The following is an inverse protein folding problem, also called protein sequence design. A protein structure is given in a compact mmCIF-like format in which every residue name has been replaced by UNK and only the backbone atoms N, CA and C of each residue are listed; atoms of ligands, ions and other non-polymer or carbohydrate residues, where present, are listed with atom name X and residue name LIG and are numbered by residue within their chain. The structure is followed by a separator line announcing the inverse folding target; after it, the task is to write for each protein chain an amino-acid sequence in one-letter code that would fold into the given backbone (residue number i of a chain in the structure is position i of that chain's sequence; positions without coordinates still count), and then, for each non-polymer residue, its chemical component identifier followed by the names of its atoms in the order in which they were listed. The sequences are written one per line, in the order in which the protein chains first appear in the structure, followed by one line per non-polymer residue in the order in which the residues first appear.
data_IF_309906592850
#
_entry.id   IF_309906592850
#
_cell.length_a   1.000
_cell.length_b   1.000
_cell.length_c   1.000
_cell.angle_alpha   90.00
_cell.angle_beta   90.00
_cell.angle_gamma   90.00
#
_symmetry.space_group_name_H-M   'P 1'
#
loop_
_entity.id
_entity.type
_entity.pdbx_description
1 polymer ?
#
# COMPACT_ATOMS: atom_id res chain seq x y z
N UNK A 1 2.13 2.34 -30.90
CA UNK A 1 2.38 1.40 -29.79
C UNK A 1 1.89 2.08 -28.57
N UNK A 2 1.72 1.14 -27.68
CA UNK A 2 1.56 1.80 -26.69
C UNK A 2 2.80 1.61 -25.61
N UNK A 3 3.37 2.03 -25.31
CA UNK A 3 4.77 2.30 -24.49
C UNK A 3 4.14 1.82 -23.04
N UNK A 4 4.79 1.13 -22.44
CA UNK A 4 5.02 0.19 -20.45
C UNK A 4 6.25 1.12 -20.07
N UNK A 5 5.42 1.42 -19.54
CA UNK A 5 6.68 1.89 -17.95
C UNK A 5 6.54 1.23 -16.80
N UNK A 6 7.25 0.26 -16.67
CA UNK A 6 7.77 -0.15 -15.51
C UNK A 6 8.43 0.68 -13.95
N UNK A 7 7.77 0.53 -12.95
CA UNK A 7 7.79 2.11 -11.73
C UNK A 7 7.78 0.74 -10.98
N UNK A 8 9.26 0.77 -10.08
CA UNK A 8 9.57 0.56 -9.33
C UNK A 8 9.31 0.50 -7.45
N UNK A 9 9.66 0.44 -6.20
CA UNK A 9 9.36 0.77 -5.15
C UNK A 9 9.02 2.40 -4.83
N UNK A 10 8.19 2.46 -4.65
CA UNK A 10 6.99 3.70 -4.28
C UNK A 10 7.00 4.00 -3.05
N UNK A 11 6.70 3.04 -2.06
CA UNK A 11 6.85 3.24 -0.41
C UNK A 11 6.19 4.71 -0.20
N UNK A 12 5.03 4.47 -0.59
CA UNK A 12 3.88 5.77 0.24
C UNK A 12 4.89 7.04 -0.35
N UNK A 13 5.41 7.10 -1.22
CA UNK A 13 5.89 8.95 -1.64
C UNK A 13 4.47 9.34 -2.95
N UNK A 14 3.67 9.41 -2.77
CA UNK A 14 2.17 9.43 -3.50
C UNK A 14 2.73 10.28 -4.28
N UNK A 15 3.34 12.16 -3.63
CA UNK A 15 3.44 13.44 -3.93
C UNK A 15 4.56 13.28 -5.22
N UNK A 16 5.61 12.38 -4.83
CA UNK A 16 6.61 12.13 -6.15
C UNK A 16 6.01 11.23 -7.24
N UNK A 17 5.31 10.37 -6.77
CA UNK A 17 4.76 9.35 -7.99
C UNK A 17 3.34 9.80 -8.95
N UNK A 18 2.64 10.65 -8.27
CA UNK A 18 1.96 11.64 -8.93
C UNK A 18 2.66 12.68 -9.92
N UNK A 19 3.35 13.28 -10.25
CA UNK A 19 4.67 14.17 -10.14
C UNK A 19 5.19 13.36 -11.54
N UNK A 20 5.39 11.68 -11.48
CA UNK A 20 5.79 11.37 -12.03
C UNK A 20 5.04 10.87 -13.43
N UNK A 21 3.99 10.25 -12.80
CA UNK A 21 2.99 10.08 -13.64
C UNK A 21 2.66 10.93 -14.62
N UNK A 22 2.41 12.32 -14.14
CA UNK A 22 1.86 13.49 -14.81
C UNK A 22 2.96 13.76 -16.07
N UNK A 23 3.89 13.09 -16.06
CA UNK A 23 5.52 13.33 -16.77
C UNK A 23 5.22 12.10 -17.97
N UNK A 24 4.10 11.48 -17.90
CA UNK A 24 3.93 10.10 -18.83
C UNK A 24 2.92 10.40 -19.62
N UNK A 25 3.12 9.30 -21.47
CA UNK A 25 1.78 10.17 -22.18
C UNK A 25 0.88 9.39 -21.50
N UNK A 26 -0.07 10.00 -21.81
CA UNK A 26 -1.38 9.56 -20.96
C UNK A 26 -2.04 8.70 -21.58
N UNK A 27 -1.82 7.77 -22.57
CA UNK A 27 -2.20 6.25 -23.16
C UNK A 27 -0.61 4.96 -23.03
N UNK A 28 0.07 5.74 -22.02
CA UNK A 28 1.06 5.11 -21.33
C UNK A 28 0.53 3.34 -20.27
N UNK A 29 1.23 2.64 -20.98
CA UNK A 29 0.75 1.19 -20.05
C UNK A 29 1.61 1.76 -18.59
N UNK A 30 1.15 1.82 -17.22
CA UNK A 30 1.93 1.60 -16.26
C UNK A 30 2.27 0.41 -15.60
N UNK A 31 3.30 -0.16 -15.41
CA UNK A 31 2.82 -1.71 -14.33
C UNK A 31 3.86 -1.18 -12.89
N UNK A 32 3.65 -1.60 -11.80
CA UNK A 32 4.47 -1.30 -10.45
C UNK A 32 5.23 -2.84 -9.95
N UNK A 33 5.98 -2.61 -9.30
CA UNK A 33 6.72 -4.18 -9.26
C UNK A 33 6.43 -4.57 -7.74
N UNK A 34 5.29 -3.84 -7.15
CA UNK A 34 4.62 -4.45 -6.01
C UNK A 34 5.91 -2.60 -4.76
N UNK A 35 5.95 -3.00 -3.75
CA UNK A 35 6.17 -2.32 -2.51
C UNK A 35 5.98 -1.07 -2.75
N UNK A 36 4.38 -0.71 -2.79
CA UNK A 36 4.01 0.55 -3.01
C UNK A 36 3.22 1.37 -1.45
N UNK A 37 3.86 0.27 -0.66
CA UNK A 37 3.50 1.06 0.96
C UNK A 37 4.67 0.86 1.69
N UNK A 38 4.27 1.16 3.00
CA UNK A 38 5.62 1.29 4.12
C UNK A 38 6.42 2.90 3.73
N UNK A 39 7.25 2.80 5.06
CA UNK A 39 7.91 3.74 5.08
C UNK A 39 8.13 5.63 4.40
N UNK A 40 6.93 5.60 4.02
CA UNK A 40 6.83 6.81 3.19
C UNK A 40 5.45 7.20 3.84
N UNK A 41 4.85 8.58 3.44
CA UNK A 41 4.08 9.03 4.31
C UNK A 41 2.17 8.77 3.93
N UNK A 42 2.11 8.12 2.68
CA UNK A 42 1.08 8.74 1.89
C UNK A 42 0.61 7.11 1.04
N UNK A 43 0.99 6.09 2.22
CA UNK A 43 0.84 4.60 1.69
C UNK A 43 -0.99 4.27 0.76
N UNK A 44 -1.56 4.62 1.94
CA UNK A 44 -3.07 4.93 1.65
C UNK A 44 -3.34 5.57 0.41
N UNK A 45 -2.83 6.44 -0.42
CA UNK A 45 -3.36 7.11 -1.64
C UNK A 45 -2.49 6.84 -2.67
N UNK A 46 -1.44 5.87 -2.42
CA UNK A 46 -0.37 5.23 -3.34
C UNK A 46 -1.76 3.99 -3.84
N UNK A 47 -1.84 3.21 -2.77
CA UNK A 47 -2.90 2.30 -3.13
C UNK A 47 -4.38 2.66 -3.99
N UNK A 48 -4.93 3.81 -3.57
CA UNK A 48 -5.98 4.25 -4.08
C UNK A 48 -5.67 4.94 -5.27
N UNK A 49 -4.71 5.33 -5.96
CA UNK A 49 -4.28 5.71 -7.22
C UNK A 49 -3.99 4.45 -8.03
N UNK A 50 -3.62 3.32 -7.87
CA UNK A 50 -3.19 2.25 -8.30
C UNK A 50 -4.62 1.45 -8.29
N UNK A 51 -5.25 1.56 -7.81
CA UNK A 51 -6.82 0.33 -8.01
C UNK A 51 -7.46 1.73 -8.74
N UNK A 52 -7.77 3.11 -8.25
CA UNK A 52 -8.77 3.64 -9.95
C UNK A 52 -8.16 4.06 -10.38
N UNK A 53 -7.22 3.76 -10.80
CA UNK A 53 -6.85 3.94 -12.24
C UNK A 53 -6.49 2.41 -13.39
N UNK A 54 -6.60 1.11 -11.95
CA UNK A 54 -6.28 -0.19 -12.50
C UNK A 54 -5.06 -0.18 -13.16
N UNK A 55 -4.17 0.50 -12.71
CA UNK A 55 -2.92 -0.01 -13.08
C UNK A 55 -1.87 -1.58 -12.96
N UNK A 56 -1.36 -2.07 -14.01
CA UNK A 56 -0.89 -3.39 -13.53
C UNK A 56 -0.14 -3.19 -12.28
N UNK A 57 -0.01 -3.97 -11.37
CA UNK A 57 0.36 -4.08 -10.04
C UNK A 57 0.89 -5.84 -9.78
N UNK A 58 2.79 -6.01 -9.51
CA UNK A 58 2.63 -7.56 -8.73
C UNK A 58 2.17 -7.07 -7.27
N UNK A 59 2.79 -8.58 -6.66
CA UNK A 59 2.89 -8.42 -4.97
C UNK A 59 3.97 -8.15 -4.54
N UNK A 60 4.46 -7.32 -4.42
CA UNK A 60 5.66 -7.22 -3.18
C UNK A 60 5.34 -7.82 -1.90
N UNK A 61 6.88 -7.82 -1.27
CA UNK A 61 7.22 -8.48 0.25
C UNK A 61 6.20 -7.29 1.14
N UNK A 62 6.49 -6.07 0.68
CA UNK A 62 5.63 -4.99 1.58
C UNK A 62 4.24 -4.97 1.75
N UNK A 63 3.51 -5.28 0.72
CA UNK A 63 2.25 -5.59 0.60
C UNK A 63 1.82 -7.32 1.67
N UNK A 64 2.37 -8.12 0.88
CA UNK A 64 2.67 -9.63 1.74
C UNK A 64 2.14 -9.62 3.49
N UNK A 65 3.41 -8.75 3.88
CA UNK A 65 4.12 -7.73 5.19
C UNK A 65 2.12 -7.01 5.73
N UNK A 66 1.47 -6.81 4.94
CA UNK A 66 0.27 -5.81 5.58
C UNK A 66 -0.71 -6.66 5.14
N UNK A 67 -0.83 -7.59 4.38
CA UNK A 67 -1.65 -8.86 4.38
C UNK A 67 -1.56 -9.96 6.05
N UNK A 68 -0.58 -10.15 5.91
CA UNK A 68 -0.39 -11.10 7.55
C UNK A 68 -1.03 -10.35 8.31
N UNK A 69 -0.26 -9.51 9.04
CA UNK A 69 -0.17 -8.45 9.62
C UNK A 69 -1.22 -7.47 9.94
N UNK A 70 -1.44 -6.98 8.89
CA UNK A 70 -2.97 -5.94 9.04
C UNK A 70 -3.95 -6.88 9.17
N UNK A 71 -4.38 -8.15 8.56
CA UNK A 71 -5.29 -8.92 8.76
C UNK A 71 -5.50 -9.17 10.65
N UNK A 72 -4.25 -9.43 10.97
CA UNK A 72 -4.06 -9.66 12.45
C UNK A 72 -4.85 -8.31 13.36
N UNK A 73 -3.99 -7.18 12.87
CA UNK A 73 -4.40 -5.91 13.21
C UNK A 73 -5.89 -5.56 13.03
N UNK A 74 -6.88 -6.24 11.95
CA UNK A 74 -8.19 -5.85 11.80
C UNK A 74 -8.94 -6.52 13.07
N UNK A 75 -8.59 -7.72 13.53
CA UNK A 75 -9.18 -9.18 14.33
C UNK A 75 -8.54 -8.37 15.88
N UNK A 76 -7.81 -7.79 16.46
CA UNK A 76 -7.62 -7.22 17.66
C UNK A 76 -7.84 -5.48 17.73
N UNK A 77 -8.13 -4.76 16.50
CA UNK A 77 -8.99 -3.53 16.69
C UNK A 77 -10.15 -3.64 17.23
N UNK A 78 -10.66 -2.20 18.01
CA UNK A 78 -9.93 -1.06 18.47
C UNK A 78 -9.43 -1.55 20.11
N UNK A 79 -9.33 -3.12 20.47
CA UNK A 79 -9.23 -3.04 21.54
C UNK A 79 -7.74 -3.41 22.41
N UNK A 80 -6.55 -3.22 21.03
CA UNK A 80 -5.21 -3.44 21.11
C UNK A 80 -4.75 -1.71 21.25
N UNK A 81 -3.68 -1.42 22.93
CA UNK A 81 -3.40 -0.32 22.96
C UNK A 81 -1.63 -0.63 22.74
N UNK A 82 -1.16 -2.02 22.29
CA UNK A 82 -0.07 -2.75 21.95
C UNK A 82 0.16 -3.42 20.84
N UNK A 83 0.83 -3.19 19.41
CA UNK A 83 0.52 -4.08 18.50
C UNK A 83 1.76 -4.94 18.65
N UNK A 84 2.39 -5.07 19.58
CA UNK A 84 3.66 -6.45 19.48
C UNK A 84 3.17 -7.33 18.49
N UNK A 85 2.45 -7.97 18.17
CA UNK A 85 2.38 -9.06 17.14
C UNK A 85 2.20 -8.40 15.89
N UNK A 86 2.63 -7.14 15.54
CA UNK A 86 3.24 -6.24 14.50
C UNK A 86 4.20 -5.97 14.24
N UNK A 87 4.99 -6.71 15.43
CA UNK A 87 6.48 -5.95 15.25
C UNK A 87 7.24 -6.30 13.95
N UNK A 88 7.17 -7.16 13.14
CA UNK A 88 8.12 -7.37 12.00
C UNK A 88 7.60 -6.33 10.49
N UNK A 89 6.05 -6.01 10.67
CA UNK A 89 5.70 -4.91 9.47
C UNK A 89 5.63 -3.58 10.18
N UNK A 90 5.38 -3.60 11.15
CA UNK A 90 5.91 -2.42 12.50
C UNK A 90 7.48 -1.23 11.92
N UNK A 91 7.96 -2.46 12.15
CA UNK A 91 9.93 -1.96 11.88
C UNK A 91 10.28 -2.52 10.75
N UNK A 92 9.59 -2.53 9.45
CA UNK A 92 9.72 -2.51 8.41
C UNK A 92 9.01 -1.61 8.00
N UNK A 93 8.56 -0.32 8.75
CA UNK A 93 8.08 0.69 8.19
C UNK A 93 5.90 0.67 7.99
N UNK A 94 5.61 -0.40 8.51
CA UNK A 94 4.08 -0.39 8.58
C UNK A 94 3.43 0.25 9.21
N UNK A 95 4.14 0.91 10.24
CA UNK A 95 3.78 2.00 10.83
C UNK A 95 3.07 3.31 10.00
N UNK A 96 3.88 3.57 9.41
CA UNK A 96 3.44 4.95 8.45
C UNK A 96 2.01 4.56 7.28
N UNK A 97 2.28 3.40 7.13
CA UNK A 97 1.29 2.57 6.50
C UNK A 97 -0.35 2.81 7.47
N UNK A 98 -0.10 2.75 8.84
CA UNK A 98 -1.32 2.59 9.63
C UNK A 98 -1.74 4.01 9.84
N UNK A 99 -0.64 5.01 9.97
CA UNK A 99 -0.80 6.86 9.87
C UNK A 99 -1.40 6.92 8.70
N UNK A 100 -1.46 6.50 7.57
CA UNK A 100 -1.93 6.81 6.45
C UNK A 100 -3.58 6.37 6.06
N UNK A 101 -3.68 5.77 7.06
CA UNK A 101 -4.79 5.06 7.68
C UNK A 101 -5.64 5.66 8.64
N UNK A 102 -5.09 6.87 9.58
CA UNK A 102 -5.29 7.03 10.50
C UNK A 102 -6.57 5.91 11.79
N UNK A 103 -5.47 5.27 11.70
CA UNK A 103 -5.62 3.81 12.76
C UNK A 103 -4.38 3.98 13.64
N UNK A 104 -3.57 5.16 13.87
CA UNK A 104 -2.84 4.60 14.87
C UNK A 104 -2.49 6.08 15.07
N UNK A 105 -1.94 6.83 16.46
CA UNK A 105 -1.32 8.10 16.71
C UNK A 105 -0.26 7.91 17.83
N UNK A 106 0.35 8.73 17.94
CA UNK A 106 1.42 9.09 19.02
C UNK A 106 1.00 10.34 19.82
N UNK A 107 0.76 9.90 21.25
CA UNK A 107 0.45 10.51 22.22
C UNK A 107 0.99 10.35 23.59
N UNK A 108 2.41 10.47 23.94
CA UNK A 108 2.81 10.17 25.03
C UNK A 108 3.26 8.56 24.63
N UNK A 109 2.94 7.56 23.64
CA UNK A 109 3.22 6.53 23.33
C UNK A 109 1.79 5.71 21.99
N UNK A 110 2.32 5.22 21.91
CA UNK A 110 1.33 4.30 20.56
C UNK A 110 0.38 4.36 20.52
N UNK A 111 -0.85 4.17 20.04
CA UNK A 111 -2.36 4.51 20.19
C UNK A 111 -3.17 3.85 19.40
N UNK A 112 -3.77 2.77 18.97
CA UNK A 112 -4.91 2.41 17.87
C UNK A 112 -6.02 4.03 17.93
N UNK A 113 -6.56 4.29 16.81
CA UNK A 113 -7.65 5.38 16.75
C UNK A 113 -8.96 4.57 16.38
N UNK A 114 -9.81 4.40 17.31
CA UNK A 114 -10.80 4.40 16.56
C UNK A 114 -11.65 5.21 15.12
N UNK A 115 -11.72 4.40 13.94
CA UNK A 115 -11.94 5.17 12.69
C UNK A 115 -12.29 3.81 11.68
N UNK A 116 -13.77 4.14 12.07
CA UNK A 116 -14.94 2.76 11.38
C UNK A 116 -14.33 2.66 9.86
N UNK A 117 -14.36 3.88 9.36
CA UNK A 117 -14.55 3.92 7.81
C UNK A 117 -12.93 3.73 7.27
N UNK A 118 -12.16 4.19 8.04
CA UNK A 118 -10.78 3.88 7.39
C UNK A 118 -11.08 2.38 7.87
N UNK A 119 -10.92 1.52 8.73
CA UNK A 119 -11.11 0.60 9.08
C UNK A 119 -11.64 -0.25 8.22
N UNK A 120 -12.75 0.14 7.66
CA UNK A 120 -13.35 -0.48 6.21
C UNK A 120 -12.36 -0.64 5.22
N UNK A 121 -12.04 0.75 4.94
CA UNK A 121 -11.26 0.92 3.92
C UNK A 121 -9.81 0.08 4.01
N UNK A 122 -9.83 -0.02 4.96
CA UNK A 122 -8.09 -0.82 4.96
C UNK A 122 -8.16 -2.20 4.90
N UNK A 123 -9.25 -2.79 5.20
CA UNK A 123 -9.99 -3.93 5.20
C UNK A 123 -10.07 -4.74 3.56
N UNK A 124 -11.14 -3.39 3.02
CA UNK A 124 -11.11 -3.65 1.20
C UNK A 124 -9.41 -3.46 0.92
N UNK A 125 -8.42 -2.89 1.17
CA UNK A 125 -7.39 -2.56 0.42
C UNK A 125 -6.78 -3.77 0.87
N UNK A 126 -6.41 -4.35 1.82
CA UNK A 126 -5.78 -5.78 1.78
C UNK A 126 -6.77 -6.78 1.26
N UNK A 127 -7.91 -6.77 1.18
CA UNK A 127 -8.81 -7.60 0.57
C UNK A 127 -7.83 -7.68 -1.60
N UNK A 128 -8.01 -6.15 -1.68
CA UNK A 128 -7.33 -5.71 -3.45
C UNK A 128 -5.78 -6.55 -3.21
N UNK A 129 -5.12 -6.28 -1.81
CA UNK A 129 -3.65 -6.67 -2.32
C UNK A 129 -4.02 -8.61 -2.60
N UNK A 130 -4.71 -8.78 -2.21
CA UNK A 130 -4.85 -10.34 -1.86
C UNK A 130 -4.75 -10.96 -3.28
N UNK A 131 -5.97 -9.91 -4.44
CA UNK A 131 -5.39 -10.33 -5.68
C UNK A 131 -4.73 -9.96 -6.43
N UNK A 132 -3.57 -9.48 -6.03
CA UNK A 132 -2.53 -9.14 -6.87
C UNK A 132 -1.79 -10.39 -7.34
N UNK A 133 -1.45 -10.56 -9.02
CA UNK A 133 -0.62 -11.73 -9.23
C UNK A 133 0.92 -11.34 -8.40
N UNK A 134 1.81 -12.55 -8.57
CA UNK A 134 3.18 -12.96 -8.27
C UNK A 134 4.24 -11.99 -9.68
N UNK A 135 3.20 -12.18 -10.74
CA UNK A 135 4.03 -12.13 -11.92
C UNK A 135 2.88 -11.54 -12.85
N UNK A 136 3.43 -10.49 -14.13
CA UNK A 136 3.18 -10.27 -15.26
C UNK A 136 3.72 -10.68 -16.24
N UNK A 137 3.12 -10.94 -17.29
CA UNK A 137 3.54 -11.36 -18.61
C UNK A 137 3.28 -10.11 -19.42
N UNK A 138 4.31 -10.15 -19.70
CA UNK A 138 4.33 -8.81 -21.20
C UNK A 138 4.63 -9.22 -22.51
N UNK A 139 3.72 -9.22 -23.66
CA UNK A 139 3.70 -9.97 -24.80
C UNK A 139 5.20 -9.38 -25.42
N UNK A 140 6.52 -10.39 -25.98
CA UNK A 140 6.83 -10.53 -26.63
C UNK A 140 7.64 -8.64 -27.47
N UNK A 141 8.63 -7.88 -27.27
CA UNK A 141 8.39 -6.92 -27.85
C UNK A 141 10.03 -7.24 -28.85
N UNK A 142 9.51 -7.24 -30.01
CA UNK A 142 10.69 -7.15 -31.27
C UNK A 142 11.09 -5.50 -31.28
#
# INVERSE_FOLDING_TARGET
MKQTYIIGDVHGEYDTLSKLIEKLPKEAEIIFVGDLIDRGAKSREVIELVRKNNYGCVLGNHEQLMIDYGTSFTKTYPKSTNPCFMHTWYNNGGDATLYSYNLIKYTGGLTCVENEEEMKQFKEDIEWLKTLPLYIELPDRE
#
